data_IF_752831747052
#
_entry.id   IF_752831747052
#
_cell.length_a   1.000
_cell.length_b   1.000
_cell.length_c   1.000
_cell.angle_alpha   90.00
_cell.angle_beta   90.00
_cell.angle_gamma   90.00
#
_symmetry.space_group_name_H-M   'P 1'
#
loop_
_entity.id
_entity.type
_entity.pdbx_description
1 polymer ?
#
# COMPACT_ATOMS: atom_id res chain seq x y z
N UNK A 1 -2.74 -3.51 -2.57
CA UNK A 1 -2.05 -4.50 -3.13
C UNK A 1 -0.61 -4.98 -2.73
N UNK A 2 -0.63 -6.41 -3.12
CA UNK A 2 0.76 -6.36 -1.96
C UNK A 2 1.38 -7.73 -3.43
N UNK A 3 2.79 -7.37 -2.89
CA UNK A 3 3.87 -8.37 -4.17
C UNK A 3 4.84 -9.15 -3.55
N UNK A 4 5.52 -9.32 -2.50
CA UNK A 4 6.18 -9.63 -1.52
C UNK A 4 6.91 -9.02 0.09
N UNK A 5 6.27 -7.54 0.18
CA UNK A 5 6.37 -7.04 1.26
C UNK A 5 5.97 -7.86 2.26
N UNK A 6 6.29 -8.79 2.77
CA UNK A 6 5.89 -9.58 3.89
C UNK A 6 5.87 -8.50 4.98
N UNK A 7 6.91 -8.16 5.50
CA UNK A 7 6.94 -7.30 6.64
C UNK A 7 6.09 -5.50 6.45
N UNK A 8 5.96 -5.25 5.60
CA UNK A 8 5.20 -4.23 5.44
C UNK A 8 3.38 -4.79 5.58
N UNK A 9 3.54 -5.58 5.11
CA UNK A 9 2.20 -6.24 5.36
C UNK A 9 1.77 -6.57 6.73
N UNK A 10 2.31 -7.01 7.33
CA UNK A 10 2.10 -7.43 8.96
C UNK A 10 2.27 -5.84 9.57
N UNK A 11 2.68 -4.61 9.12
CA UNK A 11 3.33 -3.56 10.11
C UNK A 11 1.86 -3.04 9.93
N UNK A 12 1.27 -3.23 8.44
CA UNK A 12 -0.23 -3.03 7.92
C UNK A 12 -1.04 -3.22 8.65
N UNK A 13 -1.38 -4.40 8.67
CA UNK A 13 -1.65 -5.40 9.83
C UNK A 13 -2.29 -4.80 11.42
N UNK A 14 -0.83 -4.88 11.86
CA UNK A 14 -0.84 -4.29 13.09
C UNK A 14 -0.94 -2.85 13.53
N UNK A 15 -0.94 -1.99 12.96
CA UNK A 15 -1.07 -0.61 12.66
C UNK A 15 -2.36 -0.41 12.71
N UNK A 16 -3.18 -0.51 12.05
CA UNK A 16 -4.63 -0.90 11.77
C UNK A 16 -5.48 -1.94 12.33
N UNK A 17 -5.27 -3.24 13.41
CA UNK A 17 -5.76 -3.86 13.65
C UNK A 17 -6.92 -3.54 14.52
N UNK A 18 -6.91 -2.46 15.66
CA UNK A 18 -7.83 -2.01 16.54
C UNK A 18 -8.78 -1.08 15.46
N UNK A 19 -8.69 -0.58 14.59
CA UNK A 19 -9.63 0.29 13.61
C UNK A 19 -10.44 -0.28 12.49
N UNK A 20 -9.69 -1.60 11.95
CA UNK A 20 -10.40 -2.46 10.92
C UNK A 20 -11.24 -3.68 11.03
N UNK A 21 -12.32 -3.88 10.79
CA UNK A 21 -13.03 -5.05 10.82
C UNK A 21 -12.47 -6.51 10.08
N UNK A 22 -12.38 -5.84 8.58
CA UNK A 22 -11.96 -6.72 7.90
C UNK A 22 -10.61 -6.04 6.79
N UNK A 23 -9.98 -7.30 6.67
CA UNK A 23 -8.64 -6.79 5.69
C UNK A 23 -8.91 -7.50 4.59
N UNK A 24 -8.97 -6.78 3.19
CA UNK A 24 -8.65 -7.23 2.22
C UNK A 24 -7.26 -7.52 1.64
N UNK A 25 -6.95 -8.29 0.99
CA UNK A 25 -5.61 -8.44 0.42
C UNK A 25 -5.76 -9.26 -0.81
N UNK A 26 -5.00 -8.38 -1.53
CA UNK A 26 -4.99 -8.93 -3.16
C UNK A 26 -3.57 -9.38 -3.81
N UNK A 27 -2.84 -10.44 -4.18
CA UNK A 27 -2.15 -10.37 -4.84
C UNK A 27 -2.09 -11.29 -5.97
N UNK A 28 -1.36 -10.68 -7.04
CA UNK A 28 -1.30 -11.23 -8.40
C UNK A 28 -0.45 -12.48 -8.33
N UNK A 29 -0.74 -13.25 -9.25
CA UNK A 29 -0.15 -14.28 -9.97
C UNK A 29 1.56 -13.96 -10.49
N UNK A 30 1.57 -12.99 -10.80
CA UNK A 30 2.54 -12.31 -11.47
C UNK A 30 3.08 -11.00 -10.96
N UNK A 31 4.40 -10.33 -11.49
CA UNK A 31 4.81 -8.79 -11.40
C UNK A 31 4.32 -8.48 -12.19
N UNK A 32 4.08 -6.98 -12.08
CA UNK A 32 3.57 -6.24 -13.53
C UNK A 32 4.63 -5.88 -14.57
N UNK A 33 5.65 -6.62 -14.50
CA UNK A 33 6.31 -6.77 -15.77
C UNK A 33 5.95 -7.82 -16.65
N UNK A 34 5.56 -8.62 -15.67
CA UNK A 34 4.71 -9.87 -16.63
C UNK A 34 5.55 -11.20 -16.03
N UNK A 35 6.22 -11.05 -15.09
CA UNK A 35 7.12 -12.42 -14.55
C UNK A 35 6.51 -13.16 -13.79
N UNK A 36 6.58 -14.47 -13.59
CA UNK A 36 5.83 -15.34 -12.04
C UNK A 36 6.07 -14.98 -11.15
N UNK A 37 5.56 -14.85 -10.40
CA UNK A 37 5.60 -14.35 -9.15
C UNK A 37 5.79 -16.10 -7.95
N UNK A 38 6.76 -16.31 -7.70
CA UNK A 38 7.01 -17.49 -7.05
C UNK A 38 6.77 -17.80 -5.41
N UNK A 39 6.12 -16.62 -4.74
CA UNK A 39 6.22 -16.34 -3.62
C UNK A 39 4.43 -15.70 -3.52
N UNK A 40 4.06 -16.80 -2.52
CA UNK A 40 2.43 -16.70 -1.91
C UNK A 40 2.50 -16.25 -0.72
N UNK A 41 0.85 -15.17 -0.12
CA UNK A 41 0.44 -15.65 1.16
C UNK A 41 0.58 -16.24 1.76
N UNK A 42 -0.27 -17.27 1.29
CA UNK A 42 -0.03 -19.11 1.79
C UNK A 42 0.88 -19.28 1.87
N UNK A 43 2.14 -19.40 1.71
CA UNK A 43 3.83 -19.79 1.60
C UNK A 43 4.10 -19.75 3.12
N UNK A 44 3.65 -18.35 4.26
CA UNK A 44 3.80 -17.80 5.03
C UNK A 44 2.79 -17.38 6.08
N UNK A 45 1.39 -18.61 5.94
CA UNK A 45 -0.14 -18.12 6.25
C UNK A 45 0.36 -18.22 7.92
N UNK A 46 0.83 -18.86 8.45
CA UNK A 46 0.87 -18.91 10.03
C UNK A 46 1.51 -17.66 10.70
N UNK A 47 2.13 -16.69 9.98
CA UNK A 47 2.64 -15.56 10.43
C UNK A 47 1.51 -14.69 10.71
N UNK A 48 0.25 -15.02 9.87
CA UNK A 48 -0.78 -13.76 9.67
C UNK A 48 -1.80 -14.64 10.42
N UNK A 49 -1.98 -15.43 11.25
CA UNK A 49 -2.41 -16.74 12.12
C UNK A 49 -3.59 -15.33 12.79
N UNK A 50 -2.86 -14.43 13.43
CA UNK A 50 -3.68 -13.59 14.30
C UNK A 50 -4.91 -12.97 13.23
N UNK A 51 -5.02 -12.82 12.58
CA UNK A 51 -6.06 -11.85 11.83
C UNK A 51 -6.76 -12.62 10.49
N UNK A 52 -6.54 -13.98 10.22
CA UNK A 52 -7.22 -14.88 9.26
C UNK A 52 -8.48 -15.09 9.51
N UNK A 53 -9.01 -14.80 10.50
CA UNK A 53 -10.74 -15.06 10.83
C UNK A 53 -11.49 -13.72 10.27
N UNK A 54 -10.39 -12.27 10.38
CA UNK A 54 -11.16 -11.45 9.64
C UNK A 54 -10.20 -10.59 8.75
N UNK A 55 -9.36 -11.78 7.84
CA UNK A 55 -8.66 -11.75 5.86
C UNK A 55 -9.14 -12.33 5.25
N UNK A 56 -9.80 -11.74 4.18
CA UNK A 56 -9.98 -12.40 2.74
C UNK A 56 -9.08 -11.75 2.03
N UNK A 57 -8.45 -13.59 1.31
CA UNK A 57 -7.60 -13.24 0.37
C UNK A 57 -7.76 -13.56 -0.65
N UNK A 58 -7.06 -12.88 -1.69
CA UNK A 58 -7.41 -13.73 -3.29
C UNK A 58 -5.58 -13.91 -3.89
N UNK A 59 -5.41 -14.66 -4.88
CA UNK A 59 -5.00 -14.12 -5.88
C UNK A 59 -5.52 -14.56 -6.82
N UNK A 60 -5.49 -13.56 -7.67
CA UNK A 60 -5.54 -13.30 -9.07
C UNK A 60 -4.62 -13.76 -10.08
N UNK A 61 -5.23 -14.05 -11.34
CA UNK A 61 -4.37 -14.14 -12.51
C UNK A 61 -4.39 -13.16 -13.12
N UNK A 62 -3.35 -12.82 -13.15
CA UNK A 62 -2.97 -11.48 -14.16
C UNK A 62 -2.62 -11.36 -15.71
N UNK A 63 -3.10 -10.44 -16.69
CA UNK A 63 -2.75 -10.41 -17.70
C UNK A 63 -2.71 -9.37 -18.74
N UNK A 64 -2.32 -9.39 -19.93
CA UNK A 64 -2.34 -7.95 -20.79
C UNK A 64 -0.84 -7.24 -20.25
N UNK A 65 -0.83 -6.15 -20.52
CA UNK A 65 0.29 -4.99 -20.21
C UNK A 65 0.44 -5.00 -18.73
N UNK A 66 1.07 -4.26 -18.51
CA UNK A 66 1.87 -3.92 -16.70
C UNK A 66 0.83 -3.13 -16.42
N UNK A 67 0.25 -2.20 -17.21
CA UNK A 67 -0.94 -1.07 -17.17
C UNK A 67 -2.20 -2.24 -16.52
N UNK A 68 -2.45 -2.69 -17.22
CA UNK A 68 -3.96 -3.44 -17.63
C UNK A 68 -2.80 -4.48 -16.12
N UNK A 69 -2.57 -5.01 -16.01
CA UNK A 69 -2.01 -6.21 -14.56
C UNK A 69 -2.58 -5.25 -13.65
N UNK A 70 -2.41 -4.41 -13.12
CA UNK A 70 -2.22 -2.95 -12.03
C UNK A 70 -3.97 -2.78 -12.03
N UNK A 71 -4.33 -2.75 -12.77
CA UNK A 71 -5.78 -2.32 -12.92
C UNK A 71 -6.64 -3.65 -12.16
N UNK A 72 -6.42 -4.74 -12.95
CA UNK A 72 -6.73 -6.03 -12.51
C UNK A 72 -6.75 -6.57 -11.13
N UNK A 73 -5.70 -6.17 -10.75
CA UNK A 73 -5.43 -6.21 -9.44
C UNK A 73 -6.51 -5.43 -8.59
N UNK A 74 -6.28 -4.11 -8.84
CA UNK A 74 -7.56 -2.92 -7.83
C UNK A 74 -9.19 -3.30 -8.55
N UNK A 75 -9.08 -3.97 -9.73
CA UNK A 75 -10.75 -4.53 -9.66
C UNK A 75 -10.81 -5.43 -8.79
N UNK A 76 -10.49 -6.61 -8.47
CA UNK A 76 -10.43 -7.53 -7.39
C UNK A 76 -10.40 -7.05 -6.05
N UNK A 77 -9.48 -6.01 -5.99
CA UNK A 77 -9.41 -6.06 -4.25
C UNK A 77 -11.31 -4.90 -4.04
N UNK A 78 -11.91 -4.34 -5.16
CA UNK A 78 -13.29 -3.91 -5.43
C UNK A 78 -14.08 -4.98 -4.71
N UNK A 79 -13.77 -6.23 -5.72
CA UNK A 79 -14.64 -6.90 -5.99
C UNK A 79 -14.72 -7.86 -4.46
N UNK A 80 -13.35 -7.93 -3.99
CA UNK A 80 -13.44 -8.86 -2.70
C UNK A 80 -13.89 -7.94 -1.12
N UNK A 81 -13.87 -6.79 -1.20
CA UNK A 81 -14.19 -5.99 -0.29
C UNK A 81 -15.84 -5.59 -0.68
N UNK A 82 -16.47 -5.81 -1.81
CA UNK A 82 -17.93 -6.50 -2.33
C UNK A 82 -18.40 -7.55 -1.31
N UNK A 83 -17.71 -8.77 -0.89
CA UNK A 83 -18.05 -9.80 -0.50
C UNK A 83 -17.74 -9.54 0.91
N UNK A 84 -17.00 -8.95 1.31
CA UNK A 84 -17.23 -8.23 2.71
C UNK A 84 -19.10 -8.06 3.13
N UNK A 85 -19.55 -7.64 2.00
CA UNK A 85 -20.79 -7.36 2.24
C UNK A 85 -21.09 -5.97 3.14
N UNK A 86 -20.11 -5.27 2.97
CA UNK A 86 -20.41 -4.09 3.78
C UNK A 86 -21.58 -2.86 3.90
N UNK A 87 -22.09 -2.13 4.94
CA UNK A 87 -23.44 -1.46 4.75
C UNK A 87 -23.09 -0.10 4.19
N UNK A 88 -24.10 0.60 3.88
CA UNK A 88 -23.96 1.69 3.20
C UNK A 88 -22.73 2.74 3.70
N UNK A 89 -23.19 2.58 4.96
CA UNK A 89 -22.68 3.72 5.49
C UNK A 89 -20.99 3.03 6.63
N UNK A 90 -20.93 2.05 6.30
CA UNK A 90 -19.42 1.57 6.21
C UNK A 90 -18.21 1.99 5.21
N UNK A 91 -17.20 2.58 6.21
CA UNK A 91 -15.91 2.58 5.65
C UNK A 91 -14.93 1.56 4.87
N UNK A 92 -14.43 1.98 3.49
CA UNK A 92 -14.02 1.28 2.43
C UNK A 92 -12.63 1.88 2.42
N UNK A 93 -11.70 1.88 2.86
CA UNK A 93 -10.17 2.09 2.44
C UNK A 93 -9.67 1.37 1.25
N UNK A 94 -8.70 1.60 0.52
CA UNK A 94 -8.34 1.06 -0.25
C UNK A 94 -6.98 1.63 -0.49
N UNK A 95 -5.61 0.89 -1.02
CA UNK A 95 -4.64 1.49 -0.54
C UNK A 95 -2.79 0.33 -1.37
N UNK A 96 -2.17 0.89 -1.64
CA UNK A 96 -1.11 -0.05 -1.81
C UNK A 96 -0.43 -0.21 -0.18
N UNK A 97 0.34 -1.65 -0.05
CA UNK A 97 0.47 -2.09 1.48
C UNK A 97 1.12 -1.43 1.99
N UNK A 98 2.16 -0.61 1.33
CA UNK A 98 2.77 0.48 2.73
C UNK A 98 2.47 2.00 2.34
N UNK A 99 1.33 1.62 1.95
CA UNK A 99 -0.05 2.95 2.61
C UNK A 99 -0.78 3.04 3.53
N UNK A 100 -0.32 3.52 4.61
CA UNK A 100 -1.54 3.41 6.26
C UNK A 100 -1.84 4.12 6.50
N UNK A 101 -3.14 4.21 6.78
CA UNK A 101 -3.72 5.16 7.38
C UNK A 101 -2.97 5.40 8.92
N UNK A 102 -3.32 6.54 9.39
CA UNK A 102 -2.65 6.79 10.64
C UNK A 102 -4.13 6.90 11.81
N UNK A 103 -3.96 6.77 13.32
CA UNK A 103 -4.75 6.57 14.63
C UNK A 103 -5.30 7.86 14.39
N UNK A 104 -4.62 9.44 13.23
CA UNK A 104 -5.75 9.79 13.36
C UNK A 104 -6.63 10.03 12.08
N UNK A 105 -7.54 8.75 12.01
CA UNK A 105 -8.31 8.72 10.83
C UNK A 105 -9.10 9.19 11.82
N UNK A 106 -10.47 9.76 10.84
CA UNK A 106 -11.09 10.65 11.45
C UNK A 106 -12.33 9.50 12.80
N UNK A 107 -12.69 10.06 13.49
CA UNK A 107 -13.41 9.40 14.59
C UNK A 107 -14.84 8.80 14.05
N UNK A 108 -15.49 9.98 13.03
CA UNK A 108 -16.36 9.80 12.12
C UNK A 108 -15.45 10.14 11.19
N UNK A 109 -16.34 9.61 10.03
CA UNK A 109 -15.55 9.43 8.48
C UNK A 109 -16.71 10.61 8.13
N UNK A 110 -16.04 11.58 7.40
CA UNK A 110 -16.86 12.33 6.32
C UNK A 110 -17.67 12.01 5.44
N UNK A 111 -19.23 12.35 4.79
CA UNK A 111 -20.06 12.14 3.85
C UNK A 111 -19.34 12.35 2.60
N UNK A 112 -18.00 12.12 2.25
CA UNK A 112 -17.59 11.87 1.04
C UNK A 112 -16.33 11.23 0.65
N UNK A 113 -15.67 10.83 -0.36
CA UNK A 113 -14.56 10.46 -0.60
C UNK A 113 -13.63 11.24 -0.46
N UNK A 114 -12.36 10.54 0.40
CA UNK A 114 -11.18 11.47 0.92
C UNK A 114 -10.10 10.97 0.31
N UNK A 115 -9.14 11.47 -0.03
CA UNK A 115 -7.72 10.53 -0.26
C UNK A 115 -6.73 11.18 1.10
N UNK A 116 -5.91 10.52 1.95
CA UNK A 116 -4.72 10.28 2.51
C UNK A 116 -4.07 11.16 2.31
N UNK A 117 -3.58 12.33 2.84
CA UNK A 117 -2.18 12.72 2.83
C UNK A 117 -1.17 12.60 3.54
N UNK A 118 -0.13 11.31 3.22
CA UNK A 118 0.14 10.83 4.19
C UNK A 118 2.11 11.15 4.03
N UNK A 119 2.95 10.64 5.49
CA UNK A 119 4.05 11.45 5.63
C UNK A 119 4.81 10.11 5.08
N UNK A 120 5.54 11.01 4.01
CA UNK A 120 6.44 9.94 2.90
C UNK A 120 7.78 9.87 3.51
N UNK A 121 8.09 8.48 3.69
CA UNK A 121 9.29 7.87 4.51
C UNK A 121 9.75 6.84 2.97
N UNK A 122 10.96 6.78 2.78
CA UNK A 122 11.95 6.29 1.78
C UNK A 122 13.41 5.77 2.45
N UNK A 123 13.52 4.69 1.78
CA UNK A 123 14.43 3.56 2.14
C UNK A 123 14.10 3.25 3.67
N UNK A 124 14.30 4.40 4.46
CA UNK A 124 14.47 3.72 6.12
C UNK A 124 13.28 5.13 6.40
N UNK A 125 12.79 4.13 8.01
CA UNK A 125 11.34 4.56 8.05
C UNK A 125 11.52 5.86 9.06
N UNK A 126 13.08 6.55 9.40
CA UNK A 126 13.21 7.70 9.74
C UNK A 126 13.37 8.68 8.74
N UNK A 127 13.37 7.93 7.48
CA UNK A 127 14.04 9.00 6.79
C UNK A 127 12.62 10.12 5.85
N UNK A 128 12.56 10.95 6.03
CA UNK A 128 11.29 11.78 5.40
C UNK A 128 11.56 12.65 4.08
N UNK A 129 10.84 12.36 3.22
CA UNK A 129 10.83 13.51 2.11
C UNK A 129 9.70 14.36 2.33
N UNK A 130 10.21 15.38 2.30
CA UNK A 130 9.28 16.79 2.03
C UNK A 130 8.36 17.42 1.83
N UNK A 131 7.64 16.11 0.69
CA UNK A 131 6.60 16.21 0.01
C UNK A 131 5.62 15.07 0.35
N UNK A 132 4.61 15.02 0.97
CA UNK A 132 3.35 14.38 1.06
C UNK A 132 3.37 13.03 0.07
N UNK A 133 2.51 11.81 0.45
CA UNK A 133 2.08 11.55 -0.82
C UNK A 133 0.59 11.33 -0.40
N UNK A 134 -0.50 11.34 -1.66
CA UNK A 134 -1.68 11.25 -1.28
C UNK A 134 -2.26 9.57 -2.15
N UNK A 135 -2.49 8.45 -1.41
CA UNK A 135 -2.01 7.31 -2.25
C UNK A 135 -3.62 6.74 -1.70
N UNK A 136 -3.63 6.34 -0.11
CA UNK A 136 -4.64 6.07 0.47
C UNK A 136 -6.00 6.74 0.06
N UNK A 137 -7.33 5.88 -0.25
CA UNK A 137 -8.56 6.81 -0.83
C UNK A 137 -9.21 5.81 0.23
N UNK A 138 -10.24 6.43 1.11
CA UNK A 138 -11.50 5.69 1.61
C UNK A 138 -12.71 6.72 1.74
N UNK A 139 -13.84 6.10 2.33
CA UNK A 139 -15.30 6.82 2.46
C UNK A 139 -16.11 5.62 2.24
N UNK A 140 -17.22 6.36 2.72
CA UNK A 140 -18.64 5.34 2.88
C UNK A 140 -18.81 4.30 1.65
N UNK A 141 -19.29 3.12 2.24
CA UNK A 141 -19.46 2.54 0.72
C UNK A 141 -20.57 3.03 -0.31
N UNK A 142 -21.07 3.10 -0.26
CA UNK A 142 -22.46 3.88 -0.97
C UNK A 142 -21.78 4.81 -1.93
N UNK A 143 -20.63 5.14 -1.82
CA UNK A 143 -19.55 6.46 -2.66
C UNK A 143 -19.10 5.63 -3.23
N UNK A 144 -18.32 4.65 -2.53
CA UNK A 144 -17.11 3.40 -2.95
C UNK A 144 -17.43 2.77 -4.10
N UNK A 145 -18.51 1.94 -3.17
CA UNK A 145 -18.86 0.88 -4.49
C UNK A 145 -19.61 0.68 -5.54
N UNK A 146 -19.59 1.60 -6.39
CA UNK A 146 -19.99 1.78 -7.84
C UNK A 146 -18.92 2.49 -8.31
N UNK A 147 -17.84 3.08 -7.86
CA UNK A 147 -17.06 3.52 -8.19
C UNK A 147 -15.77 2.36 -8.72
N UNK A 148 -14.52 3.05 -10.22
CA UNK A 148 -13.68 2.29 -10.76
C UNK A 148 -12.30 2.41 -9.74
N UNK A 149 -12.21 2.05 -8.87
CA UNK A 149 -10.98 2.28 -8.09
C UNK A 149 -9.41 2.70 -8.37
N UNK A 150 -9.44 2.58 -9.87
CA UNK A 150 -8.21 3.18 -10.59
C UNK A 150 -8.69 4.35 -11.01
N UNK A 151 -9.89 4.19 -11.78
CA UNK A 151 -10.42 6.19 -11.79
C UNK A 151 -10.14 6.68 -10.68
N UNK A 152 -10.55 6.52 -9.32
CA UNK A 152 -10.49 7.27 -7.68
C UNK A 152 -8.77 7.55 -7.75
N UNK A 153 -8.08 6.44 -8.69
CA UNK A 153 -6.54 6.74 -8.11
C UNK A 153 -5.67 7.27 -8.49
N UNK A 154 -6.60 7.50 -10.01
CA UNK A 154 -5.78 9.01 -11.44
C UNK A 154 -5.96 10.17 -10.48
N UNK A 155 -7.42 10.32 -10.18
CA UNK A 155 -7.95 11.28 -9.90
C UNK A 155 -7.91 11.88 -8.52
N UNK A 156 -6.65 11.11 -7.77
CA UNK A 156 -6.37 11.84 -6.24
C UNK A 156 -6.10 13.09 -5.75
N UNK A 157 -5.57 13.73 -6.89
CA UNK A 157 -5.04 14.78 -6.55
C UNK A 157 -6.77 15.76 -6.48
N UNK A 158 -7.59 15.57 -6.82
CA UNK A 158 -8.72 16.35 -6.83
C UNK A 158 -9.82 16.19 -5.94
N UNK A 159 -9.45 14.81 -5.17
CA UNK A 159 -10.13 14.35 -4.00
C UNK A 159 -9.77 15.36 -2.61
N UNK A 160 -10.69 15.55 -1.82
CA UNK A 160 -11.03 16.19 -0.31
C UNK A 160 -9.41 15.19 0.65
N UNK A 161 -8.55 16.08 1.00
CA UNK A 161 -7.74 15.90 1.41
C UNK A 161 -7.87 15.33 3.56
N UNK A 162 -7.39 14.40 3.51
CA UNK A 162 -7.24 14.05 4.97
C UNK A 162 -5.52 13.88 5.60
N UNK A 163 -5.70 14.51 6.11
CA UNK A 163 -4.04 14.54 6.82
C UNK A 163 -3.96 13.29 7.59
N UNK A 164 -3.31 12.03 7.36
CA UNK A 164 -3.44 10.69 8.09
C UNK A 164 -2.01 9.95 7.42
N UNK A 165 -1.49 9.39 8.47
CA UNK A 165 -0.28 8.27 8.45
C UNK A 165 0.43 7.70 7.46
N UNK A 166 1.52 6.77 6.79
CA UNK A 166 2.47 7.12 6.50
C UNK A 166 2.38 6.15 4.96
N UNK A 167 3.17 7.08 4.05
CA UNK A 167 3.64 5.68 2.76
C UNK A 167 5.22 5.09 2.87
N UNK A 168 5.39 4.04 3.70
CA UNK A 168 6.40 3.61 3.77
C UNK A 168 7.20 3.22 2.65
N UNK A 169 8.07 3.52 1.64
CA UNK A 169 8.67 3.31 0.49
C UNK A 169 9.52 2.76 0.47
N UNK A 170 9.96 1.89 -0.40
CA UNK A 170 11.57 0.94 -0.63
C UNK A 170 12.09 0.43 -0.06
N UNK A 171 11.56 0.30 1.21
CA UNK A 171 12.13 -0.35 2.88
C UNK A 171 13.43 -1.50 2.11
N UNK A 172 13.68 -1.79 3.48
CA UNK A 172 14.46 -3.66 2.99
C UNK A 172 15.79 -3.59 2.86
N UNK A 173 16.33 -2.06 2.51
CA UNK A 173 17.40 -1.99 1.81
C UNK A 173 17.33 -2.42 0.20
N UNK A 174 19.28 -1.95 -0.45
CA UNK A 174 19.20 -2.24 -1.66
C UNK A 174 18.73 -3.12 -2.48
N UNK A 175 18.87 -4.60 -1.61
CA UNK A 175 18.20 -5.81 -2.57
C UNK A 175 16.85 -6.16 -2.61
N UNK A 176 15.92 -5.65 -1.36
CA UNK A 176 14.66 -5.31 -1.67
C UNK A 176 14.19 -4.25 -2.58
N UNK A 177 14.94 -3.03 -2.88
CA UNK A 177 14.26 -2.31 -3.54
C UNK A 177 14.75 -2.30 -4.86
N UNK A 178 16.02 -3.03 -5.42
CA UNK A 178 16.24 -3.59 -6.97
C UNK A 178 15.06 -4.51 -6.84
N UNK A 179 14.92 -5.65 -6.12
CA UNK A 179 13.73 -6.58 -6.15
C UNK A 179 11.99 -5.86 -7.07
N UNK A 180 12.12 -4.92 -5.88
CA UNK A 180 11.24 -3.96 -6.27
C UNK A 180 11.00 -2.80 -7.49
N UNK A 181 12.10 -2.71 -7.90
CA UNK A 181 12.14 -1.79 -9.22
C UNK A 181 11.67 -2.98 -10.65
N UNK A 182 12.19 -4.18 -10.17
CA UNK A 182 12.20 -4.66 -11.45
C UNK A 182 10.54 -5.40 -11.52
N UNK A 183 10.46 -5.23 -10.64
CA UNK A 183 8.54 -6.12 -10.22
C UNK A 183 7.61 -4.77 -10.40
N UNK A 184 8.01 -3.40 -10.34
CA UNK A 184 6.94 -2.32 -10.99
C UNK A 184 6.83 -1.70 -12.23
N UNK A 185 5.34 -1.69 -12.45
CA UNK A 185 5.27 -0.99 -13.58
C UNK A 185 5.92 0.13 -14.48
N UNK A 186 6.26 0.80 -13.43
CA UNK A 186 7.53 1.84 -13.99
C UNK A 186 8.71 1.66 -13.75
N UNK A 187 9.36 1.90 -15.17
CA UNK A 187 10.83 1.58 -15.58
C UNK A 187 11.72 2.37 -15.38
N UNK A 188 11.15 3.37 -14.52
CA UNK A 188 12.27 4.84 -14.24
C UNK A 188 13.19 4.40 -13.27
N UNK A 189 13.13 3.26 -12.32
CA UNK A 189 13.75 2.86 -11.02
C UNK A 189 14.72 1.62 -11.55
N UNK A 190 14.90 1.18 -12.29
CA UNK A 190 15.39 0.02 -13.36
C UNK A 190 17.12 0.13 -13.11
N UNK A 191 17.73 1.33 -12.88
CA UNK A 191 18.75 1.53 -13.20
C UNK A 191 19.21 2.54 -12.27
N UNK A 192 18.62 2.33 -11.18
CA UNK A 192 19.10 3.21 -9.68
C UNK A 192 19.65 2.90 -8.60
N UNK A 193 20.77 3.49 -8.52
CA UNK A 193 21.88 2.64 -7.51
C UNK A 193 21.44 2.73 -6.17
N UNK A 194 20.64 1.78 -5.51
CA UNK A 194 19.79 1.99 -4.35
C UNK A 194 20.92 2.04 -3.26
N UNK A 195 22.27 1.26 -3.73
CA UNK A 195 23.35 1.29 -2.40
C UNK A 195 24.10 2.68 -2.27
N UNK A 196 24.29 3.49 -3.33
CA UNK A 196 24.75 4.94 -3.27
C UNK A 196 23.26 5.75 -2.40
N UNK A 197 22.14 5.60 -3.15
CA UNK A 197 21.32 6.55 -2.34
C UNK A 197 20.88 6.47 -0.80
N UNK A 198 21.43 5.12 -0.43
CA UNK A 198 21.13 4.91 1.29
C UNK A 198 22.58 5.02 1.69
N UNK A 199 23.95 5.39 0.73
CA UNK A 199 24.66 5.62 1.64
C UNK A 199 24.92 7.58 1.66
N UNK A 200 24.35 7.86 0.90
CA UNK A 200 24.16 9.12 0.28
C UNK A 200 22.97 9.91 1.36
N UNK A 201 22.01 9.50 1.80
CA UNK A 201 20.57 9.54 2.55
C UNK A 201 19.97 10.56 1.51
N UNK A 202 19.76 10.08 0.18
CA UNK A 202 19.27 10.94 -1.04
C UNK A 202 18.07 9.83 -1.85
N UNK A 203 16.81 10.18 -2.48
CA UNK A 203 16.10 9.92 -3.26
C UNK A 203 16.12 10.75 -4.29
N UNK A 204 16.65 9.72 -5.15
CA UNK A 204 17.01 10.45 -6.59
C UNK A 204 17.93 11.41 -6.68
N UNK A 205 17.23 12.89 -6.35
CA UNK A 205 17.70 14.30 -7.10
C UNK A 205 17.74 15.04 -5.32
N UNK A 206 17.21 14.22 -4.36
CA UNK A 206 16.69 14.93 -3.05
C UNK A 206 17.16 14.86 -2.05
N UNK A 207 18.02 14.81 -0.97
CA UNK A 207 18.07 14.63 0.10
C UNK A 207 16.87 14.41 1.02
N UNK A 208 17.14 13.62 1.84
CA UNK A 208 16.23 13.10 2.90
C UNK A 208 16.31 13.72 4.29
N UNK A 209 15.17 13.89 5.04
CA UNK A 209 15.10 14.43 6.46
C UNK A 209 15.32 13.06 7.36
N UNK A 210 15.80 13.03 8.09
CA UNK A 210 16.25 12.37 9.48
C UNK A 210 15.25 13.11 10.35
N UNK A 211 14.31 12.65 10.54
CA UNK A 211 13.18 13.15 12.02
C UNK A 211 13.61 12.21 13.12
N UNK A 212 14.15 11.46 13.04
CA UNK A 212 14.57 10.30 14.43
C UNK A 212 13.51 9.85 14.63
N UNK A 213 12.26 10.15 14.27
CA UNK A 213 11.17 8.93 15.25
C UNK A 213 10.75 7.90 13.56
N UNK A 214 10.32 6.89 14.08
CA UNK A 214 9.44 5.66 13.41
C UNK A 214 8.37 5.34 13.87
N UNK A 215 7.30 4.89 12.51
CA UNK A 215 6.35 4.69 12.85
C UNK A 215 5.82 3.82 13.63
N UNK A 216 5.03 3.52 14.73
CA UNK A 216 5.04 2.29 15.26
C UNK A 216 5.00 0.96 14.90
N UNK A 217 5.88 0.16 15.61
CA UNK A 217 5.12 -1.60 14.98
C UNK A 217 6.32 -1.47 13.52
N UNK A 218 7.42 -0.53 13.12
CA UNK A 218 7.96 -0.79 11.89
C UNK A 218 9.48 -2.31 12.47
N UNK A 219 9.86 -2.72 11.29
CA UNK A 219 10.64 -3.93 11.40
C UNK A 219 11.86 -3.11 11.91
N UNK A 220 12.74 -3.81 12.65
CA UNK A 220 14.26 -3.76 12.93
C UNK A 220 14.53 -3.73 11.63
N UNK A 221 14.78 -4.39 10.78
CA UNK A 221 15.28 -4.68 9.69
C UNK A 221 15.08 -3.89 8.15
N UNK A 222 14.12 -2.92 8.24
CA UNK A 222 14.06 -1.36 7.83
C UNK A 222 15.14 -0.03 7.76
#
# INVERSE_FOLDING_TARGET
MWFNEWDALKWRLRTLEDMVDVFVVVEGDMTFQGEPKPWRLTDRWAEFSRWSDRMIWERVDLSGDRWERQKQQRRAMRERARQASPGPDDVVVFSDVEEVWGPEMPGRWPDTIVVAQQDMRVLRPEWRRNTGWCGSIGGPWRLMGGEDWQSLRDRRFELPRQRSGWHLTWMGGADACRQKAAALSDDKYRNVDFTRLLAERRWVDRPLTDVGDRPEWTPDSW
#
